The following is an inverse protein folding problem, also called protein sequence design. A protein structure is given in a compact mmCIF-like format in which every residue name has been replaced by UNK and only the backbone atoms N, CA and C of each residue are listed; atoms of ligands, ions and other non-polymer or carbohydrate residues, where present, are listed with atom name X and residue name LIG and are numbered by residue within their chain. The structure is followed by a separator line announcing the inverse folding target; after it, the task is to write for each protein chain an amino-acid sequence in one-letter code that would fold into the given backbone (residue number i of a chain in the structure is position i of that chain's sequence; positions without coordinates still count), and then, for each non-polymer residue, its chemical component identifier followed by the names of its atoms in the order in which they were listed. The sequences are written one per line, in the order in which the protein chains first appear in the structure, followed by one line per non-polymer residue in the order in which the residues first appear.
data_IF_270212189353
#
_entry.id   IF_270212189353
#
_cell.length_a   1.000
_cell.length_b   1.000
_cell.length_c   1.000
_cell.angle_alpha   90.00
_cell.angle_beta   90.00
_cell.angle_gamma   90.00
#
_symmetry.space_group_name_H-M   'P 1'
#
loop_
_entity.id
_entity.type
_entity.pdbx_description
1 polymer ?
#
# COMPACT_ATOMS: atom_id res chain seq x y z
N UNK A 1 0.83 -9.04 -16.06
CA UNK A 1 -0.15 -8.33 -15.28
C UNK A 1 0.38 -6.64 -15.50
N UNK A 2 -0.15 -6.07 -15.97
CA UNK A 2 0.08 -4.50 -16.42
C UNK A 2 -1.07 -3.85 -15.21
N UNK A 3 -0.75 -2.49 -15.13
CA UNK A 3 -2.27 -1.48 -14.34
C UNK A 3 -3.14 -2.04 -15.01
N UNK A 4 -3.10 -1.68 -16.31
CA UNK A 4 -4.54 -1.51 -17.22
C UNK A 4 -5.24 -3.34 -17.27
N UNK A 5 -4.15 -3.75 -16.60
CA UNK A 5 -5.07 -5.28 -16.50
C UNK A 5 -5.88 -5.46 -15.18
N UNK A 6 -5.14 -5.27 -14.17
CA UNK A 6 -5.75 -4.55 -12.95
C UNK A 6 -6.91 -4.12 -12.27
N UNK A 7 -6.77 -3.09 -13.33
CA UNK A 7 -8.35 -2.31 -13.50
C UNK A 7 -9.93 -2.98 -14.22
N UNK A 8 -8.62 -3.08 -15.78
CA UNK A 8 -9.97 -4.31 -16.49
C UNK A 8 -10.42 -5.49 -15.67
N UNK A 9 -9.60 -5.78 -14.43
CA UNK A 9 -9.89 -7.08 -13.05
C UNK A 9 -11.03 -6.73 -12.69
N UNK A 10 -10.80 -5.50 -11.93
CA UNK A 10 -11.42 -5.01 -11.16
C UNK A 10 -12.81 -4.52 -11.27
N UNK A 11 -13.02 -4.13 -12.69
CA UNK A 11 -14.19 -3.75 -13.85
C UNK A 11 -15.31 -2.81 -12.74
N UNK A 12 -14.19 -1.44 -12.54
CA UNK A 12 -14.79 -0.12 -12.52
C UNK A 12 -16.20 0.52 -13.14
N UNK A 13 -17.15 0.42 -12.86
CA UNK A 13 -18.02 1.31 -13.67
C UNK A 13 -17.61 2.79 -13.97
N UNK A 14 -18.60 3.29 -14.84
CA UNK A 14 -18.05 4.16 -16.01
C UNK A 14 -17.32 5.82 -14.62
N UNK A 15 -18.34 5.88 -13.69
CA UNK A 15 -17.97 6.60 -12.84
C UNK A 15 -16.12 6.28 -11.81
N UNK A 16 -16.29 5.28 -11.72
CA UNK A 16 -14.95 4.29 -11.05
C UNK A 16 -13.68 4.79 -12.01
N UNK A 17 -14.16 4.51 -13.46
CA UNK A 17 -13.12 4.93 -14.32
C UNK A 17 -12.37 5.90 -14.67
N UNK A 18 -13.19 7.11 -14.51
CA UNK A 18 -12.68 8.36 -14.64
C UNK A 18 -12.04 9.11 -13.37
N UNK A 19 -12.16 8.22 -12.54
CA UNK A 19 -11.55 8.52 -11.14
C UNK A 19 -9.95 7.74 -10.88
N UNK A 20 -9.38 7.17 -12.04
CA UNK A 20 -7.88 6.31 -11.84
C UNK A 20 -7.03 6.74 -12.80
N UNK A 21 -6.30 6.88 -12.18
CA UNK A 21 -4.93 7.55 -13.02
C UNK A 21 -3.79 6.37 -12.89
N UNK A 22 -3.36 5.69 -14.68
CA UNK A 22 -1.87 4.93 -14.89
C UNK A 22 -0.79 5.49 -14.89
N UNK A 23 0.04 5.80 -14.35
CA UNK A 23 1.49 6.53 -14.71
C UNK A 23 2.29 5.17 -14.72
N UNK A 24 3.45 5.68 -15.66
CA UNK A 24 4.46 4.51 -15.77
C UNK A 24 5.30 4.79 -14.30
N UNK A 25 6.26 3.64 -14.48
CA UNK A 25 7.27 3.61 -13.27
C UNK A 25 8.96 4.72 -13.60
N UNK A 26 8.90 5.16 -15.05
CA UNK A 26 9.37 6.34 -15.58
C UNK A 26 9.15 7.86 -15.54
N UNK A 27 7.48 7.65 -15.42
CA UNK A 27 7.07 9.33 -15.08
C UNK A 27 7.13 9.70 -14.53
N UNK A 28 8.22 10.48 -13.99
CA UNK A 28 8.88 11.65 -12.39
C UNK A 28 8.20 12.70 -12.44
N UNK A 29 7.76 13.38 -13.41
CA UNK A 29 6.72 14.22 -13.71
C UNK A 29 4.83 14.26 -13.68
N UNK A 30 4.90 13.01 -13.15
CA UNK A 30 3.43 12.94 -12.76
C UNK A 30 3.13 13.46 -10.82
N UNK A 31 1.68 13.98 -11.21
CA UNK A 31 1.61 14.60 -10.31
C UNK A 31 1.99 13.77 -8.57
N UNK A 32 1.75 12.80 -8.48
CA UNK A 32 2.56 12.21 -7.21
C UNK A 32 3.50 11.90 -6.87
N UNK A 33 4.30 12.51 -7.67
CA UNK A 33 6.19 12.73 -7.54
C UNK A 33 6.06 14.01 -6.67
N UNK A 34 5.19 15.51 -6.35
CA UNK A 34 4.89 16.21 -5.82
C UNK A 34 4.57 16.21 -4.29
N UNK A 35 5.33 16.84 -3.57
CA UNK A 35 4.05 17.34 -2.06
C UNK A 35 3.11 18.15 -2.03
N UNK A 36 3.51 18.75 -3.58
CA UNK A 36 2.43 19.95 -3.52
C UNK A 36 0.68 19.20 -4.18
N UNK A 37 0.62 18.11 -4.32
CA UNK A 37 -0.19 17.42 -4.84
C UNK A 37 -0.66 16.40 -3.50
N UNK A 38 -1.61 16.95 -2.58
CA UNK A 38 -2.28 16.18 -1.45
C UNK A 38 -2.80 14.38 -1.44
N UNK A 39 -2.15 13.79 -1.33
CA UNK A 39 -2.65 13.01 -1.52
C UNK A 39 -3.27 12.41 0.43
N UNK A 40 -4.28 11.42 0.20
CA UNK A 40 -4.32 10.30 1.58
C UNK A 40 -4.00 9.97 1.90
N UNK A 41 -3.43 8.69 1.24
CA UNK A 41 -2.05 8.03 1.64
C UNK A 41 -1.77 7.50 0.32
N UNK A 42 -0.02 6.59 0.47
CA UNK A 42 0.08 6.19 -0.35
C UNK A 42 0.45 4.62 0.22
N UNK A 43 -0.13 3.43 -1.13
CA UNK A 43 -0.24 1.83 -0.55
C UNK A 43 0.97 1.54 -1.34
N UNK A 44 1.72 0.24 -0.87
CA UNK A 44 2.33 -0.06 -1.97
C UNK A 44 2.28 -1.69 -1.65
N UNK A 45 1.43 -2.08 -2.36
CA UNK A 45 1.56 -3.54 -2.53
C UNK A 45 0.84 -4.78 -3.84
N UNK A 46 1.64 -5.42 -3.28
CA UNK A 46 3.06 -5.74 -2.86
C UNK A 46 4.11 -4.85 -2.83
N UNK A 47 4.62 -4.75 -1.47
CA UNK A 47 6.15 -4.35 -1.86
C UNK A 47 7.26 -5.48 -1.63
N UNK A 48 8.19 -4.98 -2.82
CA UNK A 48 9.16 -5.96 -2.77
C UNK A 48 10.20 -5.36 -1.78
N UNK A 49 11.82 -6.43 -1.42
CA UNK A 49 12.65 -5.78 -0.47
C UNK A 49 13.46 -4.82 -1.88
N UNK A 50 13.51 -4.51 -2.83
CA UNK A 50 14.13 -3.46 -3.49
C UNK A 50 13.48 -2.09 -3.47
N UNK A 51 12.21 -2.37 -3.33
CA UNK A 51 11.08 -1.37 -3.19
C UNK A 51 11.50 -0.72 -1.37
N UNK A 52 11.58 -1.80 -0.81
CA UNK A 52 11.86 -1.07 0.86
C UNK A 52 13.00 -0.55 0.85
N UNK A 53 13.92 -1.30 0.54
CA UNK A 53 15.80 -0.76 0.41
C UNK A 53 15.86 0.53 -0.60
N UNK A 54 14.86 0.72 -1.24
CA UNK A 54 14.89 2.33 -2.23
C UNK A 54 14.45 2.81 -1.27
N UNK A 55 13.34 2.84 -0.81
CA UNK A 55 12.35 3.77 0.18
C UNK A 55 13.38 4.14 1.98
N UNK A 56 13.72 3.12 2.00
CA UNK A 56 14.75 3.05 3.52
C UNK A 56 16.08 4.64 3.52
N UNK A 57 16.43 3.93 1.89
CA UNK A 57 17.89 4.89 1.82
C UNK A 57 17.63 6.09 1.22
N UNK A 58 16.20 6.06 0.80
CA UNK A 58 15.67 7.88 0.03
C UNK A 58 16.16 7.08 -1.65
N UNK A 59 16.44 6.42 -2.00
CA UNK A 59 16.74 6.31 -3.45
C UNK A 59 15.48 6.52 -4.31
N UNK A 60 14.91 7.48 -4.77
CA UNK A 60 13.98 7.91 -5.54
C UNK A 60 13.97 7.49 -7.10
N UNK A 61 14.79 6.43 -7.28
CA UNK A 61 14.98 5.91 -9.06
C UNK A 61 13.58 5.72 -9.59
N UNK A 62 12.76 5.61 -9.22
CA UNK A 62 11.07 5.12 -9.93
C UNK A 62 10.45 6.27 -9.25
N UNK A 63 8.73 6.29 -10.00
CA UNK A 63 7.98 6.99 -9.81
C UNK A 63 7.42 6.30 -8.47
N UNK A 64 7.53 4.94 -8.32
CA UNK A 64 6.88 4.09 -7.13
C UNK A 64 7.91 4.62 -5.59
N UNK A 65 8.79 4.60 -5.62
CA UNK A 65 10.41 5.72 -4.73
C UNK A 65 9.85 6.21 -4.43
N UNK A 66 9.83 7.38 -5.74
CA UNK A 66 9.05 8.58 -5.46
C UNK A 66 8.06 8.80 -4.58
N UNK A 67 6.91 7.90 -5.17
CA UNK A 67 5.66 8.83 -4.37
C UNK A 67 5.63 8.50 -3.09
N UNK A 68 6.61 7.55 -2.60
CA UNK A 68 6.95 6.79 -0.71
C UNK A 68 7.65 7.79 -0.43
N UNK A 69 8.93 8.01 -1.20
CA UNK A 69 9.42 9.35 -0.75
C UNK A 69 8.89 10.81 0.01
N UNK A 70 7.89 11.04 -1.09
CA UNK A 70 7.14 12.02 -1.01
C UNK A 70 6.27 12.13 0.18
N UNK A 71 5.72 10.68 0.85
CA UNK A 71 4.68 10.51 1.61
C UNK A 71 5.36 10.59 3.01
N UNK A 72 6.61 9.53 3.29
CA UNK A 72 7.72 10.39 4.31
C UNK A 72 7.59 11.53 4.84
N UNK A 73 8.16 12.29 3.39
CA UNK A 73 8.99 13.68 3.58
C UNK A 73 7.69 14.90 4.19
N UNK A 74 6.22 14.32 3.92
CA UNK A 74 5.03 14.96 3.70
C UNK A 74 4.20 14.65 5.24
N UNK A 75 5.25 13.26 5.62
CA UNK A 75 4.17 12.85 7.00
C UNK A 75 2.74 12.38 6.54
N UNK A 76 2.43 11.84 5.05
CA UNK A 76 1.43 10.97 4.93
C UNK A 76 1.27 9.81 5.52
N UNK A 77 0.59 8.73 5.31
CA UNK A 77 0.43 7.57 5.17
C UNK A 77 1.10 6.98 4.11
N UNK A 78 2.11 6.04 4.62
CA UNK A 78 2.98 5.29 3.93
C UNK A 78 2.15 3.85 4.02
N UNK A 79 1.66 2.87 3.24
CA UNK A 79 1.34 1.39 3.65
C UNK A 79 2.14 0.53 3.28
N UNK A 80 3.01 -0.59 3.54
CA UNK A 80 3.88 -1.23 2.69
C UNK A 80 3.53 -2.58 2.95
N UNK A 81 2.96 -3.09 1.61
CA UNK A 81 2.51 -4.43 2.08
C UNK A 81 3.83 -5.53 1.68
N UNK A 82 4.42 -5.35 2.56
CA UNK A 82 5.70 -6.29 2.41
C UNK A 82 5.17 -7.90 2.49
N UNK A 83 5.70 -8.40 1.62
CA UNK A 83 5.21 -10.01 1.21
C UNK A 83 6.92 -10.85 0.74
N UNK A 84 7.57 -11.20 1.74
CA UNK A 84 8.90 -12.19 1.77
C UNK A 84 8.82 -13.24 3.14
N UNK A 85 9.53 -14.45 2.55
CA UNK A 85 9.95 -15.48 3.48
C UNK A 85 10.96 -16.55 2.63
N UNK A 86 11.72 -16.53 3.77
CA UNK A 86 12.18 -16.35 5.15
C UNK A 86 13.07 -15.15 4.85
N UNK A 87 12.54 -14.10 5.88
CA UNK A 87 13.49 -12.78 6.25
C UNK A 87 14.92 -12.80 6.27
N UNK A 88 15.77 -12.24 5.92
CA UNK A 88 16.91 -11.97 5.92
C UNK A 88 17.36 -10.64 6.51
N UNK A 89 18.44 -10.67 7.64
CA UNK A 89 18.55 -9.08 8.47
C UNK A 89 18.55 -8.30 7.61
N UNK A 90 18.81 -7.39 6.44
CA UNK A 90 18.74 -6.72 4.96
C UNK A 90 16.99 -6.01 5.36
N UNK A 91 16.01 -7.54 5.10
CA UNK A 91 14.94 -6.99 4.99
C UNK A 91 14.52 -6.58 6.43
N UNK A 92 14.50 -6.83 7.84
CA UNK A 92 14.00 -6.24 8.82
C UNK A 92 14.99 -4.70 9.46
N UNK A 93 16.29 -4.38 8.86
CA UNK A 93 16.87 -3.18 8.89
C UNK A 93 16.02 -2.52 8.14
N UNK A 94 15.36 -2.70 6.93
CA UNK A 94 14.65 -1.24 5.84
C UNK A 94 13.46 -1.65 6.36
N UNK A 95 12.41 -2.50 7.30
CA UNK A 95 11.43 -2.29 7.71
C UNK A 95 11.72 -1.22 9.15
N UNK A 96 12.66 -2.04 9.79
CA UNK A 96 13.14 -1.21 11.14
C UNK A 96 12.89 0.65 10.63
N UNK A 97 13.67 0.60 9.63
CA UNK A 97 14.36 1.89 9.03
C UNK A 97 12.69 2.62 8.71
N UNK A 98 12.10 2.30 7.97
CA UNK A 98 11.03 2.38 7.67
C UNK A 98 9.80 2.88 8.54
N UNK A 99 9.52 1.88 9.52
CA UNK A 99 8.70 2.20 10.43
C UNK A 99 9.18 3.13 11.50
N UNK A 100 10.32 3.42 11.78
CA UNK A 100 10.85 4.56 12.56
C UNK A 100 10.70 5.83 11.85
N UNK A 101 10.58 5.37 10.46
CA UNK A 101 10.21 7.31 9.56
C UNK A 101 8.65 6.88 9.33
N UNK A 102 8.08 6.70 10.17
CA UNK A 102 6.13 6.69 9.96
C UNK A 102 5.65 5.99 8.98
N UNK A 103 6.52 5.04 8.20
CA UNK A 103 5.48 4.03 7.26
C UNK A 103 5.10 3.15 7.98
N UNK A 104 4.03 2.72 7.73
CA UNK A 104 2.73 1.01 8.40
C UNK A 104 3.34 0.01 7.82
N UNK A 105 4.12 -0.70 8.27
CA UNK A 105 4.25 -2.32 8.04
C UNK A 105 3.19 -2.85 8.08
N UNK A 106 2.33 -3.75 7.08
CA UNK A 106 0.85 -4.14 7.23
C UNK A 106 1.29 -5.05 6.06
N UNK A 107 1.79 -6.41 6.72
CA UNK A 107 1.77 -7.02 5.34
C UNK A 107 0.51 -8.08 5.30
N UNK A 108 0.32 -8.46 3.87
CA UNK A 108 -0.85 -9.42 3.70
C UNK A 108 -0.74 -11.17 4.48
N UNK A 109 -0.93 -10.99 5.47
CA UNK A 109 -0.73 -12.00 6.66
C UNK A 109 -2.10 -12.60 7.23
N UNK A 110 -2.72 -14.07 6.49
CA UNK A 110 -3.65 -14.07 6.52
C UNK A 110 -4.03 -14.34 8.29
N UNK A 111 -5.51 -13.45 8.94
CA UNK A 111 -5.51 -13.88 9.95
C UNK A 111 -6.64 -15.01 10.28
N UNK A 112 -5.83 -16.50 10.50
CA UNK A 112 -6.69 -17.62 10.67
C UNK A 112 -7.94 -17.50 11.94
N UNK A 113 -7.39 -16.67 12.57
CA UNK A 113 -9.17 -16.53 13.98
C UNK A 113 -10.37 -15.62 13.63
N UNK A 114 -10.53 -15.33 12.25
CA UNK A 114 -11.69 -14.74 11.77
C UNK A 114 -12.56 -15.16 11.16
N UNK A 115 -12.56 -16.63 11.32
CA UNK A 115 -13.31 -18.28 10.77
C UNK A 115 -13.62 -17.83 9.34
N UNK A 116 -13.80 -18.95 8.91
CA UNK A 116 -14.42 -18.83 7.55
C UNK A 116 -13.20 -19.26 6.46
N UNK A 117 -13.39 -20.32 5.57
CA UNK A 117 -12.06 -21.02 4.32
C UNK A 117 -11.97 -20.13 3.62
N UNK A 118 -12.24 -18.74 2.78
CA UNK A 118 -12.17 -18.28 1.48
C UNK A 118 -11.64 -17.20 1.76
N UNK A 119 -10.29 -17.54 0.86
CA UNK A 119 -9.46 -16.57 0.31
C UNK A 119 -9.98 -14.97 0.28
N UNK A 120 -11.22 -14.90 -0.30
CA UNK A 120 -12.08 -13.64 -0.54
C UNK A 120 -11.99 -13.08 0.50
N UNK A 121 -12.37 -13.57 1.69
CA UNK A 121 -12.68 -13.21 3.16
C UNK A 121 -11.68 -12.46 3.69
N UNK A 122 -10.53 -13.61 3.55
CA UNK A 122 -8.87 -12.66 4.01
C UNK A 122 -8.70 -11.31 3.01
N UNK A 123 -8.96 -11.41 1.76
CA UNK A 123 -8.39 -10.38 0.92
C UNK A 123 -9.50 -8.65 1.28
N UNK A 124 -10.74 -9.38 2.03
CA UNK A 124 -11.52 -8.19 1.80
C UNK A 124 -11.42 -7.88 3.34
N UNK A 125 -10.81 -8.39 3.96
CA UNK A 125 -10.63 -8.36 5.45
C UNK A 125 -9.16 -7.35 5.80
N UNK A 126 -8.35 -7.79 4.99
CA UNK A 126 -6.63 -7.19 4.39
C UNK A 126 -6.98 -6.04 3.70
N UNK A 127 -7.99 -5.56 2.86
CA UNK A 127 -8.14 -4.65 2.44
C UNK A 127 -8.82 -3.72 3.18
N UNK A 128 -9.98 -3.95 3.83
CA UNK A 128 -10.02 -2.53 4.77
C UNK A 128 -9.61 -2.27 5.91
N UNK A 129 -8.52 -3.52 6.30
CA UNK A 129 -7.31 -2.88 7.33
C UNK A 129 -6.90 -1.97 6.73
N UNK A 130 -6.60 -2.08 5.58
CA UNK A 130 -5.37 -0.81 4.99
C UNK A 130 -6.22 0.45 4.71
N UNK A 131 -7.61 0.26 4.17
CA UNK A 131 -8.19 1.64 4.09
C UNK A 131 -8.50 2.14 5.73
N UNK A 132 -9.09 1.10 6.71
CA UNK A 132 -8.93 1.83 7.84
C UNK A 132 -7.61 2.75 8.17
N UNK A 133 -6.71 1.90 8.13
CA UNK A 133 -5.22 2.95 8.38
C UNK A 133 -4.83 4.10 7.52
N UNK A 134 -5.28 3.99 5.82
CA UNK A 134 -5.41 5.01 5.14
C UNK A 134 -6.39 6.46 5.38
N UNK A 135 -7.33 5.97 6.69
CA UNK A 135 -8.44 6.80 7.20
C UNK A 135 -9.54 6.88 6.36
N UNK A 136 -9.53 5.73 5.78
CA UNK A 136 -10.28 5.73 3.88
C UNK A 136 -11.83 4.64 4.25
N UNK A 137 -11.58 4.08 5.14
CA UNK A 137 -12.50 3.22 6.13
C UNK A 137 -13.96 3.02 5.91
N UNK A 138 -14.61 1.96 5.91
CA UNK A 138 -15.91 1.84 5.68
C UNK A 138 -16.72 2.82 7.06
N UNK A 139 -17.46 3.49 7.03
CA UNK A 139 -18.56 3.85 8.17
C UNK A 139 -19.11 3.34 8.72
N UNK A 140 -19.43 2.51 8.58
CA UNK A 140 -20.00 0.29 9.22
C UNK A 140 -19.25 -0.44 9.64
N UNK A 141 -19.91 -0.99 10.72
CA UNK A 141 -18.81 -2.45 11.07
C UNK A 141 -18.41 -2.70 10.39
N UNK A 142 -18.47 -2.76 9.23
CA UNK A 142 -17.72 -4.10 8.01
C UNK A 142 -17.51 -5.44 8.38
N UNK A 143 -16.46 -5.69 8.52
CA UNK A 143 -15.63 -6.88 9.05
C UNK A 143 -14.86 -6.85 9.88
N UNK A 144 -14.91 -5.42 11.11
CA UNK A 144 -14.28 -5.11 11.60
C UNK A 144 -15.10 -6.73 13.35
N UNK A 145 -13.92 -6.62 14.08
CA UNK A 145 -14.26 -7.65 14.72
C UNK A 145 -15.16 -6.96 15.95
N UNK A 146 -16.36 -7.77 16.00
CA UNK A 146 -17.31 -7.34 17.10
C UNK A 146 -16.94 -7.59 18.84
N UNK A 147 -16.08 -8.61 19.13
CA UNK A 147 -16.64 -8.98 20.48
C UNK A 147 -17.14 -10.35 19.83
N UNK A 148 -17.33 -11.70 20.65
CA UNK A 148 -17.63 -12.72 21.17
C UNK A 148 -16.74 -13.12 22.63
#
# INVERSE_FOLDING_TARGET
TGAADLVAAAAPDEAGRTRIAIHRDNELDAPIASGSVRLAATIVLPASSGTLGALATGQASTLIHRAGAVALKERWPLLLGFRETPLALVHLENLRTLTYAGAIVAPPIPAFYIGGESMDRFLDAYCQRLLDLAGLGPTGPGLRWSGD
#
